data_IF_828836280085
#
_entry.id   IF_828836280085
#
_cell.length_a   1.000
_cell.length_b   1.000
_cell.length_c   1.000
_cell.angle_alpha   90.00
_cell.angle_beta   90.00
_cell.angle_gamma   90.00
#
_symmetry.space_group_name_H-M   'P 1'
#
loop_
_entity.id
_entity.type
_entity.pdbx_description
1 polymer ?
#
# COMPACT_ATOMS: atom_id res chain seq x y z
N UNK A 1 62.71 -52.94 -23.51
CA UNK A 1 62.25 -54.03 -23.44
C UNK A 1 61.57 -53.87 -22.05
N UNK A 2 60.08 -53.54 -22.10
CA UNK A 2 59.23 -54.72 -22.18
C UNK A 2 59.33 -55.47 -21.15
N UNK A 3 58.67 -55.92 -19.99
CA UNK A 3 57.25 -56.26 -19.99
C UNK A 3 56.37 -56.02 -18.57
N UNK A 4 55.21 -55.80 -18.87
CA UNK A 4 54.12 -55.71 -17.96
C UNK A 4 53.19 -57.13 -17.26
N UNK A 5 53.62 -57.35 -15.91
CA UNK A 5 52.80 -58.36 -15.74
C UNK A 5 51.47 -58.29 -14.54
N UNK A 6 50.71 -58.38 -15.19
CA UNK A 6 49.43 -58.72 -14.40
C UNK A 6 48.87 -59.54 -13.72
N UNK A 7 48.40 -59.32 -12.24
CA UNK A 7 47.95 -60.40 -11.32
C UNK A 7 47.07 -60.02 -10.83
N UNK A 8 45.60 -60.55 -11.26
CA UNK A 8 44.19 -60.52 -10.86
C UNK A 8 43.60 -61.01 -9.48
N UNK A 9 43.07 -60.33 -8.76
CA UNK A 9 42.04 -60.48 -7.50
C UNK A 9 40.40 -60.39 -8.04
N UNK A 10 40.02 -61.72 -8.13
CA UNK A 10 38.57 -61.79 -7.98
C UNK A 10 37.16 -61.53 -6.92
N UNK A 11 36.63 -60.75 -7.13
CA UNK A 11 35.58 -61.16 -6.38
C UNK A 11 35.14 -60.68 -4.88
N UNK A 12 34.34 -59.46 -4.94
CA UNK A 12 32.46 -59.60 -4.54
C UNK A 12 31.99 -58.34 -4.43
N UNK A 13 31.27 -58.38 -5.42
CA UNK A 13 30.50 -56.65 -5.02
C UNK A 13 29.17 -57.06 -3.98
N UNK A 14 28.91 -56.38 -3.25
CA UNK A 14 27.92 -56.18 -2.34
C UNK A 14 27.44 -54.59 -2.27
N UNK A 15 26.37 -55.28 -3.23
CA UNK A 15 25.08 -54.01 -3.33
C UNK A 15 24.10 -53.81 -2.57
N UNK A 16 24.12 -53.10 -1.35
CA UNK A 16 22.89 -52.75 -0.55
C UNK A 16 21.79 -51.85 -0.60
N UNK A 17 20.66 -52.70 -0.96
CA UNK A 17 19.40 -51.33 -1.51
C UNK A 17 19.04 -51.36 0.06
N UNK A 18 18.50 -50.43 0.07
CA UNK A 18 17.77 -50.18 1.60
C UNK A 18 16.15 -49.72 0.79
N UNK A 19 15.55 -50.66 0.74
CA UNK A 19 13.54 -50.51 0.52
C UNK A 19 13.24 -49.81 1.79
N UNK A 20 12.31 -49.00 1.09
CA UNK A 20 11.07 -48.29 2.46
C UNK A 20 10.17 -48.24 1.37
N UNK A 21 9.23 -49.20 2.08
CA UNK A 21 8.10 -49.26 1.50
C UNK A 21 7.44 -49.59 2.74
N UNK A 22 5.87 -48.77 2.94
CA UNK A 22 4.90 -48.55 3.65
C UNK A 22 3.80 -47.80 4.50
N UNK A 23 3.38 -47.03 3.97
CA UNK A 23 2.15 -46.82 3.77
C UNK A 23 1.36 -46.07 2.47
N UNK A 24 0.82 -47.32 2.27
CA UNK A 24 -0.39 -46.98 1.06
C UNK A 24 -1.64 -46.40 1.48
N UNK A 25 -1.56 -45.31 1.31
CA UNK A 25 -2.94 -44.42 1.05
C UNK A 25 -3.76 -44.25 -0.09
N UNK A 26 -4.16 -44.41 -0.92
CA UNK A 26 -4.41 -44.78 -2.60
C UNK A 26 -5.48 -43.73 -2.59
N UNK A 27 -5.61 -42.61 -3.11
CA UNK A 27 -6.22 -41.45 -3.40
C UNK A 27 -6.14 -40.61 -4.48
N UNK A 28 -7.26 -40.21 -5.03
CA UNK A 28 -7.26 -40.19 -6.78
C UNK A 28 -6.50 -39.06 -7.62
N UNK A 29 -6.19 -39.40 -9.06
CA UNK A 29 -5.44 -38.62 -9.77
C UNK A 29 -6.82 -37.26 -10.26
N UNK A 30 -6.07 -36.07 -9.85
CA UNK A 30 -6.37 -34.76 -11.09
C UNK A 30 -5.76 -33.74 -11.58
N UNK A 31 -6.07 -33.16 -12.37
CA UNK A 31 -5.07 -32.43 -13.20
C UNK A 31 -5.32 -30.56 -12.94
N UNK A 32 -4.68 -29.46 -12.79
CA UNK A 32 -5.01 -28.21 -12.36
C UNK A 32 -4.17 -27.49 -12.26
N UNK A 33 -3.29 -26.42 -12.98
CA UNK A 33 -3.09 -25.32 -12.79
C UNK A 33 -3.62 -23.66 -12.13
N UNK A 34 -3.02 -23.47 -11.35
CA UNK A 34 -3.57 -22.07 -11.26
C UNK A 34 -3.39 -20.58 -12.23
N UNK A 35 -2.93 -20.85 -13.19
CA UNK A 35 -2.71 -20.11 -14.65
C UNK A 35 -4.66 -19.77 -14.86
N UNK A 36 -4.65 -18.63 -15.57
CA UNK A 36 -5.55 -18.67 -16.51
C UNK A 36 -5.71 -17.75 -17.69
N UNK A 37 -6.45 -18.51 -18.51
CA UNK A 37 -6.12 -18.12 -20.12
C UNK A 37 -6.95 -16.99 -20.51
N UNK A 38 -7.74 -16.38 -19.67
CA UNK A 38 -9.02 -15.28 -19.76
C UNK A 38 -8.38 -14.53 -18.40
N UNK A 39 -8.06 -13.28 -18.78
CA UNK A 39 -7.64 -11.99 -18.10
C UNK A 39 -8.64 -11.30 -17.25
N UNK A 40 -10.13 -11.71 -18.04
CA UNK A 40 -11.21 -11.58 -17.25
C UNK A 40 -11.72 -12.28 -16.33
N UNK A 41 -11.17 -13.53 -15.80
CA UNK A 41 -11.11 -14.55 -15.00
C UNK A 41 -10.09 -14.47 -13.88
N UNK A 42 -9.40 -14.07 -14.25
CA UNK A 42 -7.78 -13.79 -13.58
C UNK A 42 -8.15 -13.39 -12.14
N UNK A 43 -8.04 -14.18 -11.16
CA UNK A 43 -7.88 -13.72 -9.52
C UNK A 43 -6.88 -13.79 -9.31
N UNK A 44 -6.53 -13.07 -8.07
CA UNK A 44 -5.36 -13.29 -6.90
C UNK A 44 -5.44 -12.89 -6.00
N UNK A 45 -4.65 -13.32 -4.64
CA UNK A 45 -5.35 -13.07 -3.28
C UNK A 45 -4.03 -13.13 -2.41
N UNK A 46 -4.27 -12.66 -1.18
CA UNK A 46 -3.19 -12.66 -0.08
C UNK A 46 -2.63 -13.69 1.07
N UNK A 47 -3.62 -14.95 0.41
CA UNK A 47 -3.98 -16.12 1.00
C UNK A 47 -2.88 -17.15 1.55
N UNK A 48 -2.28 -16.95 2.30
CA UNK A 48 -0.83 -17.78 2.02
C UNK A 48 -0.77 -19.21 2.13
N UNK A 49 0.38 -19.56 1.25
CA UNK A 49 0.32 -21.17 0.54
C UNK A 49 -0.76 -21.36 -0.35
N UNK A 50 -1.81 -20.18 -0.75
CA UNK A 50 -2.87 -20.35 -1.67
C UNK A 50 -1.18 -20.43 -2.83
N UNK A 51 -1.62 -21.37 -4.23
CA UNK A 51 -1.19 -20.64 -5.68
C UNK A 51 -1.58 -19.51 -5.81
N UNK A 52 -2.48 -18.79 -5.46
CA UNK A 52 -2.76 -17.38 -5.72
C UNK A 52 -2.22 -16.30 -4.94
N UNK A 53 -1.38 -16.60 -3.82
CA UNK A 53 -0.81 -15.59 -3.16
C UNK A 53 0.74 -14.67 -3.99
N UNK A 54 0.90 -13.56 -3.23
CA UNK A 54 1.83 -13.08 -3.69
C UNK A 54 3.12 -13.21 -4.55
N UNK A 55 3.61 -14.01 -4.17
CA UNK A 55 4.83 -14.83 -4.56
C UNK A 55 4.47 -15.54 -5.91
N UNK A 56 3.29 -15.76 -5.82
CA UNK A 56 3.33 -16.67 -6.91
C UNK A 56 1.99 -15.48 -8.64
N UNK A 57 2.17 -14.25 -8.05
CA UNK A 57 1.66 -13.53 -8.91
C UNK A 57 1.71 -13.50 -10.54
N UNK A 58 2.72 -13.51 -10.56
CA UNK A 58 3.96 -13.50 -12.02
C UNK A 58 3.09 -14.42 -12.82
N UNK A 59 2.87 -16.21 -12.22
CA UNK A 59 2.56 -17.18 -12.55
C UNK A 59 0.94 -17.62 -13.23
N UNK A 60 0.20 -16.27 -12.67
CA UNK A 60 -1.43 -16.99 -12.82
C UNK A 60 -2.41 -16.14 -14.23
N UNK A 61 -1.39 -15.03 -14.80
CA UNK A 61 -1.70 -14.50 -16.18
C UNK A 61 -0.57 -14.27 -16.66
N UNK A 62 -0.23 -14.72 -18.28
CA UNK A 62 0.82 -13.57 -18.77
C UNK A 62 0.41 -12.16 -18.54
N UNK A 63 -0.43 -11.21 -18.60
CA UNK A 63 -0.47 -10.07 -18.48
C UNK A 63 0.55 -9.41 -17.13
N UNK A 64 0.50 -10.41 -16.28
CA UNK A 64 1.10 -10.03 -14.78
C UNK A 64 2.17 -10.90 -14.72
N UNK A 65 2.96 -11.26 -15.66
CA UNK A 65 4.28 -11.31 -16.09
C UNK A 65 5.36 -10.67 -14.94
N UNK A 66 4.96 -9.10 -15.20
CA UNK A 66 5.64 -8.31 -14.56
C UNK A 66 5.87 -8.27 -13.00
N UNK A 67 4.64 -8.32 -12.84
CA UNK A 67 4.62 -9.01 -11.09
C UNK A 67 5.97 -9.85 -10.63
N UNK A 68 6.93 -10.36 -11.27
CA UNK A 68 8.35 -10.95 -10.86
C UNK A 68 9.58 -10.22 -11.31
N UNK A 69 9.48 -9.31 -11.81
CA UNK A 69 10.59 -8.74 -12.30
C UNK A 69 11.11 -7.96 -11.12
N UNK A 70 12.78 -8.14 -11.05
CA UNK A 70 13.91 -7.25 -10.19
C UNK A 70 14.23 -5.94 -10.26
N UNK A 71 13.82 -5.43 -11.28
CA UNK A 71 14.00 -3.99 -12.02
C UNK A 71 13.16 -2.84 -11.53
N UNK A 72 11.99 -2.43 -11.23
CA UNK A 72 11.54 -1.39 -10.40
C UNK A 72 10.56 -2.08 -9.55
N UNK A 73 10.06 -2.97 -9.13
CA UNK A 73 9.10 -3.77 -8.65
C UNK A 73 8.86 -2.91 -6.91
N UNK A 74 7.61 -2.90 -6.72
CA UNK A 74 7.16 -2.38 -5.40
C UNK A 74 6.38 -2.92 -4.45
N UNK A 75 6.11 -2.79 -3.05
CA UNK A 75 6.85 -2.11 -2.48
C UNK A 75 8.49 -2.09 -1.85
N UNK A 76 8.79 -1.42 -1.43
CA UNK A 76 9.97 -1.79 -1.22
C UNK A 76 10.74 -1.31 0.48
N UNK A 77 11.54 -1.47 1.34
CA UNK A 77 12.28 -0.83 2.28
C UNK A 77 12.59 0.69 1.87
N UNK A 78 12.69 1.74 2.82
CA UNK A 78 13.28 2.70 2.13
C UNK A 78 14.49 3.03 3.01
N UNK A 79 15.48 2.95 2.88
CA UNK A 79 17.20 3.30 3.70
C UNK A 79 17.00 4.46 3.30
N UNK A 80 16.66 5.26 4.53
CA UNK A 80 16.72 6.68 4.84
C UNK A 80 18.58 7.40 4.87
N UNK A 81 19.22 6.89 5.28
CA UNK A 81 20.51 6.65 5.22
C UNK A 81 21.24 6.73 3.93
N UNK A 82 20.92 5.94 2.66
CA UNK A 82 21.34 5.75 1.06
C UNK A 82 20.77 6.90 0.15
N UNK A 83 19.32 7.44 1.42
CA UNK A 83 18.18 8.24 0.34
C UNK A 83 19.47 9.61 0.02
N UNK A 84 19.55 9.91 -1.47
CA UNK A 84 20.12 10.99 -2.33
C UNK A 84 19.10 12.29 -1.81
N UNK A 85 19.41 13.26 -1.64
CA UNK A 85 18.64 14.94 -1.92
C UNK A 85 18.42 15.08 -3.38
N UNK A 86 17.26 14.86 -3.49
CA UNK A 86 16.98 15.70 -5.00
C UNK A 86 15.69 16.51 -4.59
N UNK A 87 15.70 18.08 -5.22
CA UNK A 87 14.83 18.96 -4.74
C UNK A 87 14.03 18.62 -5.72
N UNK A 88 13.33 17.44 -5.31
CA UNK A 88 11.83 17.31 -6.37
C UNK A 88 10.78 17.75 -5.49
N UNK A 89 10.36 19.26 -6.35
CA UNK A 89 9.58 19.93 -5.60
C UNK A 89 7.51 18.84 -6.12
N UNK A 90 7.31 18.55 -5.15
CA UNK A 90 5.63 18.09 -5.25
C UNK A 90 4.82 19.44 -5.05
N UNK A 91 3.72 19.61 -5.75
CA UNK A 91 2.84 20.54 -5.72
C UNK A 91 1.29 19.62 -5.87
N UNK A 92 0.56 19.94 -4.89
CA UNK A 92 -1.09 19.51 -5.74
C UNK A 92 -1.98 21.08 -5.90
N UNK A 93 -2.30 20.79 -6.80
CA UNK A 93 -3.27 22.09 -7.24
C UNK A 93 -4.54 21.36 -7.75
N UNK A 94 -5.40 23.27 -7.01
CA UNK A 94 -6.85 22.51 -7.18
C UNK A 94 -7.71 23.33 -6.55
N UNK A 95 -8.71 23.97 -6.75
CA UNK A 95 -9.68 24.81 -6.59
C UNK A 95 -10.04 23.63 -4.70
N UNK A 96 -10.16 24.23 -3.86
CA UNK A 96 -11.09 24.25 -2.52
C UNK A 96 -12.22 23.25 -1.66
N UNK A 97 -12.67 22.42 -3.41
CA UNK A 97 -13.49 21.94 -3.12
C UNK A 97 -13.09 20.24 -3.15
N UNK A 98 -13.84 19.07 -2.18
CA UNK A 98 -14.08 18.18 -2.65
C UNK A 98 -14.10 17.39 -3.49
N UNK A 99 -13.65 16.26 -4.07
CA UNK A 99 -14.38 15.68 -5.33
C UNK A 99 -15.61 14.74 -5.49
N UNK A 100 -16.68 14.57 -5.69
CA UNK A 100 -17.32 12.99 -6.11
C UNK A 100 -16.58 12.10 -6.26
N UNK A 101 -17.01 11.17 -5.29
CA UNK A 101 -16.28 9.81 -5.54
C UNK A 101 -17.32 8.87 -5.14
N UNK A 102 -16.92 7.58 -5.90
CA UNK A 102 -17.75 5.94 -5.31
C UNK A 102 -16.94 5.27 -4.07
N UNK A 103 -17.18 4.21 -3.38
CA UNK A 103 -16.50 3.66 -3.13
C UNK A 103 -17.11 1.79 -3.45
N UNK A 104 -16.24 1.17 -3.24
CA UNK A 104 -16.38 0.05 -4.02
C UNK A 104 -15.32 -0.72 -3.29
N UNK A 105 -15.84 -2.05 -2.21
CA UNK A 105 -14.66 -3.39 -2.31
C UNK A 105 -14.56 -4.00 -3.67
N UNK A 106 -13.43 -3.82 -3.62
CA UNK A 106 -12.69 -4.69 -5.01
C UNK A 106 -12.26 -5.97 -4.72
N UNK A 107 -12.66 -6.40 -3.77
CA UNK A 107 -11.99 -8.62 -3.14
C UNK A 107 -10.57 -7.76 -2.93
N UNK A 108 -10.07 -7.13 -2.45
CA UNK A 108 -8.51 -6.79 -1.78
C UNK A 108 -8.96 -5.79 -1.13
N UNK A 109 -9.24 -4.70 -1.23
CA UNK A 109 -9.49 -3.43 -0.27
C UNK A 109 -10.62 -2.19 -0.73
N UNK A 110 -11.75 -1.80 0.19
CA UNK A 110 -12.31 -0.65 -0.47
C UNK A 110 -11.34 0.24 -1.15
N UNK A 111 -11.70 0.98 -2.41
CA UNK A 111 -11.20 1.84 -3.07
C UNK A 111 -12.52 3.03 -3.37
N UNK A 112 -11.63 4.14 -2.90
CA UNK A 112 -12.37 5.37 -2.79
C UNK A 112 -12.17 5.75 -4.55
N UNK A 113 -13.09 5.98 -5.81
CA UNK A 113 -12.90 5.99 -7.14
C UNK A 113 -13.14 7.57 -7.29
N UNK A 114 -12.25 8.20 -8.05
CA UNK A 114 -13.13 9.38 -8.72
C UNK A 114 -13.16 9.08 -10.10
N UNK A 115 -14.41 9.33 -10.31
CA UNK A 115 -15.13 9.49 -12.25
C UNK A 115 -14.50 10.33 -13.23
N UNK A 116 -13.90 9.60 -14.04
CA UNK A 116 -12.99 10.49 -15.40
C UNK A 116 -13.82 11.75 -15.29
N UNK A 117 -12.55 12.88 -15.47
CA UNK A 117 -13.33 14.35 -15.68
C UNK A 117 -13.74 14.92 -14.19
N UNK A 118 -14.15 14.33 -13.18
CA UNK A 118 -14.83 14.76 -12.10
C UNK A 118 -13.48 15.69 -11.35
N UNK A 119 -12.36 15.19 -11.28
CA UNK A 119 -11.28 15.47 -10.69
C UNK A 119 -10.30 17.05 -11.08
N UNK A 120 -10.46 18.04 -9.76
CA UNK A 120 -9.94 18.83 -10.07
C UNK A 120 -8.85 19.01 -9.71
N UNK A 121 -8.01 18.27 -8.71
CA UNK A 121 -6.57 18.01 -7.97
C UNK A 121 -6.00 17.22 -9.20
N UNK A 122 -4.77 18.63 -9.61
CA UNK A 122 -3.46 18.32 -10.28
C UNK A 122 -2.23 18.09 -9.73
N UNK A 123 -1.80 16.99 -9.36
CA UNK A 123 -0.01 16.90 -8.94
C UNK A 123 0.71 17.49 -10.22
N UNK A 124 1.74 17.75 -9.79
CA UNK A 124 2.73 18.23 -10.71
C UNK A 124 4.48 18.39 -9.85
N UNK A 125 5.49 17.82 -10.34
CA UNK A 125 6.40 17.60 -9.81
C UNK A 125 7.43 19.06 -10.57
N UNK A 126 7.04 20.41 -9.95
CA UNK A 126 7.74 21.74 -10.45
C UNK A 126 7.98 22.37 -9.67
N UNK A 127 8.90 23.22 -10.06
CA UNK A 127 9.76 24.07 -8.67
C UNK A 127 8.77 25.57 -8.65
N UNK A 128 8.65 25.81 -10.09
CA UNK A 128 7.27 27.03 -10.10
C UNK A 128 6.25 27.37 -9.19
N UNK A 129 5.69 27.69 -8.26
CA UNK A 129 4.37 27.27 -7.54
C UNK A 129 3.47 27.88 -8.14
N UNK A 130 2.12 27.13 -7.74
CA UNK A 130 0.83 27.65 -8.34
C UNK A 130 0.78 27.31 -9.71
N UNK A 131 1.93 26.40 -10.41
CA UNK A 131 2.10 26.26 -11.70
C UNK A 131 2.59 25.36 -12.05
N UNK A 132 1.71 23.98 -13.63
CA UNK A 132 2.44 22.96 -13.43
C UNK A 132 2.61 22.96 -15.04
N UNK A 133 4.03 23.27 -15.20
CA UNK A 133 5.16 23.20 -16.39
C UNK A 133 5.18 21.58 -16.32
N UNK A 134 5.32 21.26 -17.38
CA UNK A 134 5.47 19.26 -17.69
C UNK A 134 3.89 18.57 -17.85
N UNK A 135 4.23 17.50 -17.29
CA UNK A 135 3.16 16.32 -17.02
C UNK A 135 2.34 16.58 -15.82
N UNK A 136 0.84 16.79 -15.99
CA UNK A 136 -0.16 16.92 -14.95
C UNK A 136 -0.51 15.23 -14.55
N UNK A 137 -0.44 14.92 -13.63
CA UNK A 137 -1.41 14.05 -12.91
C UNK A 137 -2.12 14.03 -11.92
N UNK A 138 -3.53 13.51 -12.50
CA UNK A 138 -5.04 13.80 -12.02
C UNK A 138 -5.39 12.62 -11.06
N UNK A 139 -5.90 13.21 -9.75
CA UNK A 139 -6.06 12.71 -8.55
C UNK A 139 -7.86 11.75 -9.04
N UNK A 140 -7.68 10.44 -8.91
CA UNK A 140 -8.11 9.33 -9.52
C UNK A 140 -8.92 8.43 -8.58
N UNK A 141 -8.08 7.80 -7.54
CA UNK A 141 -8.08 7.05 -6.53
C UNK A 141 -7.42 6.75 -5.26
N UNK A 142 -8.38 6.68 -4.07
CA UNK A 142 -7.71 6.72 -2.39
C UNK A 142 -8.00 5.12 -2.46
N UNK A 143 -7.57 4.34 -1.26
CA UNK A 143 -6.73 3.26 -1.07
C UNK A 143 -6.55 2.83 0.14
N UNK A 144 -6.75 1.95 1.16
CA UNK A 144 -5.61 1.86 2.34
C UNK A 144 -5.44 0.45 2.18
N UNK A 145 -3.99 -0.02 2.37
CA UNK A 145 -3.49 -1.41 2.62
C UNK A 145 -3.28 -1.29 4.07
N UNK A 146 -3.64 -2.67 4.87
CA UNK A 146 -3.71 -3.13 6.41
C UNK A 146 -2.83 -4.56 6.28
N UNK A 147 -2.37 -4.94 7.67
CA UNK A 147 -1.73 -6.31 7.85
C UNK A 147 -2.59 -6.78 8.82
N UNK A 148 -2.23 -8.20 9.05
CA UNK A 148 -3.10 -8.64 9.96
C UNK A 148 -2.78 -8.41 11.54
N UNK A 149 -1.92 -7.70 11.85
CA UNK A 149 -2.24 -7.32 13.03
C UNK A 149 -1.45 -5.58 12.79
N UNK A 150 -1.70 -5.19 13.76
CA UNK A 150 -0.80 -3.48 14.01
C UNK A 150 0.26 -2.92 13.65
N UNK A 151 1.54 -4.24 13.74
CA UNK A 151 2.66 -4.61 13.69
C UNK A 151 2.91 -4.08 12.68
N UNK A 152 2.45 -4.56 11.52
CA UNK A 152 3.19 -4.87 10.14
C UNK A 152 2.19 -5.05 9.05
N UNK A 153 1.47 -3.81 8.79
CA UNK A 153 0.52 -3.30 7.46
C UNK A 153 0.56 -2.75 6.74
N UNK A 154 1.49 -1.75 7.05
CA UNK A 154 2.35 -0.92 5.27
C UNK A 154 2.80 -1.94 4.56
N UNK A 155 2.92 -1.46 3.31
CA UNK A 155 3.16 -2.42 2.10
C UNK A 155 4.64 -1.68 2.22
N UNK A 156 5.39 -0.69 2.44
CA UNK A 156 6.23 -0.01 2.44
C UNK A 156 6.93 -0.57 3.63
N UNK A 157 8.56 0.10 4.11
CA UNK A 157 8.93 -0.46 5.01
C UNK A 157 9.75 1.13 5.18
N UNK A 158 9.94 1.89 6.31
CA UNK A 158 11.21 3.07 6.22
C UNK A 158 12.19 2.65 7.45
N UNK A 159 13.29 2.37 7.07
CA UNK A 159 14.50 1.56 7.80
C UNK A 159 14.25 0.20 8.90
N UNK A 160 13.15 -0.49 7.98
CA UNK A 160 12.60 -1.67 8.35
C UNK A 160 11.96 -1.83 9.32
N UNK A 161 11.02 -0.69 9.10
CA UNK A 161 10.39 -0.57 10.13
C UNK A 161 8.80 -0.60 9.80
N UNK A 162 7.83 -1.28 9.63
CA UNK A 162 6.37 -1.20 9.18
C UNK A 162 5.34 -0.70 10.02
N UNK A 163 4.30 0.13 9.51
CA UNK A 163 3.08 0.42 10.09
C UNK A 163 1.79 0.12 10.06
N UNK A 164 0.79 0.06 10.86
CA UNK A 164 -0.21 -0.66 10.74
C UNK A 164 -1.41 -0.43 9.63
N UNK A 165 -0.90 0.84 8.75
CA UNK A 165 -1.32 0.67 8.00
C UNK A 165 -0.55 1.72 6.56
N UNK A 166 -0.93 2.00 5.32
CA UNK A 166 -0.37 2.39 4.65
C UNK A 166 -1.99 3.04 3.34
N UNK A 167 -1.40 4.04 3.31
CA UNK A 167 -2.42 4.78 2.35
C UNK A 167 -1.99 5.41 0.77
N UNK A 168 -2.56 4.54 -0.09
CA UNK A 168 -2.30 5.17 -1.59
C UNK A 168 -3.20 6.50 -2.15
N UNK A 169 -2.71 7.60 -2.53
CA UNK A 169 -3.63 8.34 -3.28
C UNK A 169 -3.23 8.04 -4.69
N UNK A 170 -3.66 8.01 -5.74
CA UNK A 170 -3.09 7.49 -7.04
C UNK A 170 -3.44 8.53 -8.17
N UNK A 171 -2.39 9.38 -8.86
CA UNK A 171 -2.77 10.06 -9.65
C UNK A 171 -2.29 9.21 -11.05
N UNK A 172 -3.24 9.43 -12.17
CA UNK A 172 -2.91 9.62 -13.80
C UNK A 172 -2.02 10.25 -14.60
N UNK A 173 -1.27 9.92 -15.37
CA UNK A 173 -0.94 10.93 -15.94
C UNK A 173 -2.01 11.75 -17.35
N UNK A 174 -2.21 12.47 -16.97
CA UNK A 174 -3.19 13.22 -17.74
C UNK A 174 -3.04 12.85 -19.88
N UNK A 175 -1.90 13.05 -19.90
CA UNK A 175 -1.26 12.96 -21.32
C UNK A 175 -1.79 11.56 -21.94
N UNK A 176 -1.94 10.65 -21.28
CA UNK A 176 -2.77 9.15 -21.74
C UNK A 176 -4.40 9.34 -21.80
N UNK A 177 -5.00 10.10 -21.10
CA UNK A 177 -6.33 10.22 -20.82
C UNK A 177 -7.11 10.25 -20.12
N UNK A 178 -6.60 8.43 -19.72
CA UNK A 178 -7.17 7.80 -18.47
C UNK A 178 -6.59 7.04 -17.60
N UNK A 179 -6.63 6.71 -16.02
CA UNK A 179 -6.15 5.63 -15.52
C UNK A 179 -5.58 4.22 -16.15
N UNK A 180 -6.90 3.35 -17.01
CA UNK A 180 -6.82 2.25 -17.89
C UNK A 180 -5.61 2.26 -18.55
N UNK A 181 -5.40 3.53 -19.46
CA UNK A 181 -4.52 4.02 -20.38
C UNK A 181 -3.08 4.12 -19.53
N UNK A 182 -2.96 4.62 -18.93
CA UNK A 182 -1.95 5.51 -18.04
C UNK A 182 -0.96 4.36 -16.91
N UNK A 183 -1.62 3.58 -16.47
CA UNK A 183 -1.10 2.13 -15.63
C UNK A 183 -0.09 1.51 -16.17
N UNK A 184 -0.08 1.65 -17.62
CA UNK A 184 1.19 0.18 -18.34
C UNK A 184 2.18 1.49 -19.03
N UNK A 185 2.20 2.60 -19.12
CA UNK A 185 3.08 3.56 -19.34
C UNK A 185 4.05 3.77 -18.02
N UNK A 186 5.60 3.63 -18.54
CA UNK A 186 6.52 4.27 -17.42
C UNK A 186 6.50 5.33 -16.54
N UNK A 187 6.03 6.40 -17.30
CA UNK A 187 5.79 7.53 -16.51
C UNK A 187 3.67 7.76 -16.09
N UNK A 188 3.33 6.47 -15.96
CA UNK A 188 2.06 6.82 -16.47
C UNK A 188 1.05 7.36 -15.04
N UNK A 189 1.85 6.93 -13.97
CA UNK A 189 1.45 6.88 -12.48
C UNK A 189 2.35 7.58 -11.36
N UNK A 190 1.48 8.75 -10.64
CA UNK A 190 2.32 9.17 -9.42
C UNK A 190 1.20 8.54 -8.52
N UNK A 191 2.24 7.63 -7.17
CA UNK A 191 1.23 7.18 -5.97
C UNK A 191 1.85 8.22 -5.01
N UNK A 192 1.29 8.62 -4.19
CA UNK A 192 1.43 9.41 -3.33
C UNK A 192 1.21 8.68 -1.70
N UNK A 193 2.12 7.82 -0.97
CA UNK A 193 2.27 6.95 -0.02
C UNK A 193 2.11 7.73 1.41
N UNK A 194 1.29 7.42 2.53
CA UNK A 194 1.49 7.90 3.84
C UNK A 194 1.01 6.59 4.51
N UNK A 195 1.57 6.73 5.79
CA UNK A 195 2.06 5.70 6.75
C UNK A 195 1.05 5.89 7.46
N UNK A 196 -0.41 5.08 7.87
CA UNK A 196 -1.00 5.54 8.90
C UNK A 196 -0.97 4.72 10.60
N UNK A 197 -1.28 4.99 11.84
CA UNK A 197 -1.28 4.45 12.98
C UNK A 197 -2.38 4.33 13.06
N UNK A 198 -3.26 3.69 14.23
CA UNK A 198 -4.25 3.26 14.82
C UNK A 198 -4.05 4.19 16.31
N UNK A 199 -5.26 5.07 16.75
CA UNK A 199 -5.38 5.71 17.72
C UNK A 199 -6.62 5.27 18.35
N UNK A 200 -6.24 5.29 19.90
CA UNK A 200 -7.43 5.30 20.30
C UNK A 200 -8.01 6.92 21.11
N UNK A 201 -9.25 7.43 20.29
CA UNK A 201 -9.46 8.88 20.44
C UNK A 201 -9.76 8.85 22.08
N UNK A 202 -9.46 9.81 22.85
CA UNK A 202 -9.93 10.00 24.25
C UNK A 202 -10.72 11.45 24.04
N UNK A 203 -11.42 11.58 24.93
CA UNK A 203 -12.69 12.80 24.87
C UNK A 203 -11.68 14.08 24.68
N UNK A 204 -10.60 13.94 25.64
CA UNK A 204 -9.47 14.90 25.77
C UNK A 204 -8.98 15.45 24.13
N UNK A 205 -8.81 14.66 23.22
CA UNK A 205 -8.03 15.17 21.94
C UNK A 205 -8.70 16.38 21.00
N UNK A 206 -9.71 16.79 21.85
CA UNK A 206 -10.57 17.46 20.43
C UNK A 206 -9.63 19.04 20.29
N UNK A 207 -9.09 19.17 21.29
CA UNK A 207 -7.72 20.58 21.25
C UNK A 207 -6.50 20.09 20.34
N UNK A 208 -6.37 21.08 19.48
CA UNK A 208 -5.13 20.90 18.55
C UNK A 208 -3.99 21.31 19.12
N UNK A 209 -3.73 20.66 20.68
CA UNK A 209 -2.85 21.11 21.31
C UNK A 209 -1.89 19.93 21.96
N UNK A 210 -0.42 20.14 21.41
CA UNK A 210 0.60 19.45 21.73
C UNK A 210 0.91 18.13 22.62
N UNK A 211 1.36 17.34 22.52
CA UNK A 211 2.04 16.32 22.92
C UNK A 211 1.15 15.18 23.56
N UNK A 212 0.90 14.08 22.39
CA UNK A 212 0.77 12.48 22.43
C UNK A 212 2.49 12.14 22.42
N UNK A 213 2.64 11.79 24.15
CA UNK A 213 4.19 11.65 24.23
C UNK A 213 3.80 9.76 23.47
N UNK A 214 5.19 9.62 23.15
CA UNK A 214 5.63 8.60 22.49
C UNK A 214 5.72 7.49 22.61
N UNK A 215 4.74 6.40 23.36
CA UNK A 215 4.82 4.84 24.12
C UNK A 215 5.00 4.05 23.17
N UNK A 216 5.76 4.14 22.06
CA UNK A 216 6.55 2.89 21.18
C UNK A 216 8.31 2.74 21.55
N UNK A 217 7.76 2.17 23.43
CA UNK A 217 9.57 2.17 23.59
C UNK A 217 9.52 0.32 23.13
N UNK A 218 11.44 1.00 22.90
CA UNK A 218 12.08 -0.66 22.26
C UNK A 218 11.43 -1.65 23.00
N UNK A 219 11.20 -2.65 22.29
CA UNK A 219 11.67 -4.06 22.44
C UNK A 219 12.86 -4.72 22.51
N UNK A 220 13.74 -4.61 23.54
CA UNK A 220 14.74 -5.40 23.36
C UNK A 220 14.19 -6.74 24.48
N UNK A 221 14.34 -7.64 24.09
CA UNK A 221 14.70 -9.13 24.95
C UNK A 221 14.43 -9.23 26.22
N UNK A 222 14.39 -10.52 26.17
CA UNK A 222 13.72 -11.77 27.32
C UNK A 222 12.57 -10.97 28.00
N UNK A 223 11.57 -11.69 28.14
CA UNK A 223 11.29 -12.46 29.37
C UNK A 223 10.35 -14.26 29.40
N UNK A 224 10.58 -14.91 29.15
CA UNK A 224 10.28 -16.36 29.37
C UNK A 224 9.17 -16.41 30.91
N UNK A 225 7.91 -16.43 31.18
CA UNK A 225 7.05 -17.00 31.94
C UNK A 225 5.59 -17.39 31.39
N UNK A 226 5.32 -18.82 31.08
CA UNK A 226 4.93 -19.98 32.50
C UNK A 226 3.17 -19.39 32.26
N UNK A 227 2.67 -20.76 32.27
CA UNK A 227 1.30 -21.28 32.66
C UNK A 227 1.28 -21.37 33.69
N UNK A 228 -0.09 -21.04 34.21
CA UNK A 228 -0.35 -21.01 35.51
C UNK A 228 -1.60 -20.70 36.07
N UNK A 229 -2.27 -21.85 35.71
CA UNK A 229 -4.07 -21.53 36.29
C UNK A 229 -4.61 -20.46 37.17
N UNK A 230 -5.46 -19.72 37.51
CA UNK A 230 -6.27 -19.71 38.34
C UNK A 230 -8.17 -19.65 38.03
N UNK A 231 -9.02 -20.57 38.43
CA UNK A 231 -10.12 -20.24 38.32
C UNK A 231 -11.21 -19.58 39.56
N UNK A 232 -11.98 -19.67 39.10
CA UNK A 232 -13.14 -18.75 39.75
C UNK A 232 -13.65 -17.16 40.00
N UNK A 233 -14.79 -16.63 39.75
CA UNK A 233 -16.09 -17.34 39.97
C UNK A 233 -16.99 -16.00 39.18
N UNK A 234 -18.02 -16.93 38.75
CA UNK A 234 -19.43 -16.45 37.87
C UNK A 234 -19.98 -15.06 39.15
N UNK A 235 -20.08 -14.13 38.30
CA UNK A 235 -21.73 -13.60 38.72
C UNK A 235 -22.17 -12.50 37.77
N UNK A 236 -23.30 -12.87 36.77
CA UNK A 236 -24.42 -11.96 36.46
C UNK A 236 -24.83 -10.86 36.71
N UNK A 237 -24.76 -9.91 36.37
CA UNK A 237 -25.74 -8.96 36.44
C UNK A 237 -25.87 -7.80 34.85
N UNK A 238 -27.13 -8.00 34.62
CA UNK A 238 -27.59 -7.76 33.13
C UNK A 238 -28.20 -5.67 33.48
N UNK A 239 -27.44 -4.75 33.02
CA UNK A 239 -27.77 -3.66 32.45
C UNK A 239 -27.95 -2.44 31.71
N UNK A 240 -28.79 -2.78 30.60
CA UNK A 240 -28.90 -1.62 29.29
C UNK A 240 -28.49 -0.43 30.01
N UNK A 241 -27.27 0.35 29.46
CA UNK A 241 -27.54 1.26 28.63
C UNK A 241 -26.95 1.26 27.34
N UNK A 242 -28.04 2.00 26.94
CA UNK A 242 -28.13 1.89 25.63
C UNK A 242 -27.72 3.45 25.48
N UNK A 243 -26.37 3.88 25.27
CA UNK A 243 -26.09 5.69 25.07
C UNK A 243 -26.69 5.74 23.42
N UNK A 244 -27.59 6.20 23.50
CA UNK A 244 -28.00 7.01 22.08
C UNK A 244 -26.93 8.51 22.14
N UNK A 245 -25.66 7.82 21.21
CA UNK A 245 -24.77 8.57 20.77
C UNK A 245 -25.37 9.59 19.96
N UNK A 246 -26.03 10.48 20.45
CA UNK A 246 -26.33 12.05 19.35
C UNK A 246 -25.25 12.90 18.97
N UNK A 247 -24.93 12.91 17.59
CA UNK A 247 -24.30 13.46 17.00
C UNK A 247 -24.77 15.03 17.00
N UNK A 248 -23.62 15.87 18.05
CA UNK A 248 -23.66 17.07 17.62
C UNK A 248 -22.87 17.02 16.16
N UNK A 249 -23.40 18.16 15.55
CA UNK A 249 -23.54 18.13 14.10
C UNK A 249 -22.84 19.35 14.44
N UNK A 250 -21.46 19.13 14.38
CA UNK A 250 -20.32 20.15 14.78
C UNK A 250 -20.48 20.84 13.44
N UNK A 251 -20.57 21.97 13.37
CA UNK A 251 -20.72 23.13 12.63
C UNK A 251 -19.28 23.83 11.35
N UNK A 252 -19.28 23.90 10.63
CA UNK A 252 -18.21 23.93 9.89
C UNK A 252 -17.66 24.93 9.62
N UNK A 253 -17.14 25.11 10.52
CA UNK A 253 -16.24 26.80 10.50
C UNK A 253 -14.46 26.44 11.04
N UNK A 254 -14.04 24.68 10.81
CA UNK A 254 -13.00 24.36 10.46
C UNK A 254 -12.17 24.66 9.28
N UNK A 255 -13.26 24.65 8.64
CA UNK A 255 -12.95 24.57 6.76
C UNK A 255 -12.13 25.64 6.51
N UNK A 256 -12.10 27.08 7.27
CA UNK A 256 -11.37 27.64 7.56
C UNK A 256 -9.90 28.07 7.62
N UNK A 257 -9.39 27.53 8.75
CA UNK A 257 -8.07 28.08 9.45
C UNK A 257 -7.44 26.96 8.87
N UNK A 258 -7.34 25.51 8.58
CA UNK A 258 -6.29 24.86 7.40
C UNK A 258 -5.97 26.19 6.13
N UNK A 259 -6.66 26.50 5.56
CA UNK A 259 -6.68 27.06 4.30
C UNK A 259 -6.17 28.58 4.82
N UNK A 260 -6.37 29.08 6.01
CA UNK A 260 -6.20 30.58 6.51
C UNK A 260 -4.82 30.42 6.78
N UNK A 261 -4.36 29.30 7.55
CA UNK A 261 -3.05 29.21 8.11
C UNK A 261 -2.29 28.63 6.72
N UNK A 262 -2.65 28.18 5.31
CA UNK A 262 -1.63 28.05 4.43
C UNK A 262 -2.24 28.29 3.17
N UNK A 263 -2.84 29.86 3.33
CA UNK A 263 -2.46 30.54 2.32
C UNK A 263 -1.69 31.82 2.42
N UNK A 264 -0.54 31.68 3.80
CA UNK A 264 0.37 32.61 3.83
C UNK A 264 1.92 31.30 4.64
N UNK A 265 2.83 31.69 3.42
CA UNK A 265 4.43 30.95 3.89
C UNK A 265 4.16 29.23 3.80
N UNK A 266 4.58 29.24 2.35
CA UNK A 266 5.40 27.81 2.06
C UNK A 266 6.45 28.64 2.29
N UNK A 267 7.16 28.87 3.29
CA UNK A 267 8.78 28.50 3.32
C UNK A 267 8.94 26.84 2.95
N UNK A 268 9.33 26.78 1.60
CA UNK A 268 10.07 25.69 0.83
C UNK A 268 11.72 25.81 1.79
N UNK A 269 11.67 24.97 2.04
CA UNK A 269 13.40 24.68 2.50
C UNK A 269 14.19 25.56 1.66
N UNK A 270 14.50 26.63 1.73
CA UNK A 270 14.99 27.59 0.93
C UNK A 270 15.75 27.29 -0.06
N UNK A 271 15.89 28.12 -1.13
CA UNK A 271 17.03 29.51 -1.64
C UNK A 271 18.36 29.09 -0.54
N UNK A 272 18.85 28.05 -0.81
CA UNK A 272 20.06 27.85 -0.02
C UNK A 272 21.24 27.70 -1.09
N UNK A 273 21.26 28.97 -2.50
CA UNK A 273 22.45 28.84 -2.84
C UNK A 273 22.91 30.50 -3.61
N UNK A 274 23.55 31.50 -2.22
CA UNK A 274 23.56 32.78 -2.48
C UNK A 274 25.47 32.33 -1.86
N UNK A 275 26.28 32.62 -2.88
CA UNK A 275 27.62 33.14 -2.16
C UNK A 275 27.44 34.58 -1.65
N UNK A 276 27.94 34.45 -0.92
CA UNK A 276 27.85 35.78 -0.02
C UNK A 276 29.25 36.61 -1.35
N UNK A 277 28.87 37.36 -2.38
CA UNK A 277 29.50 38.74 -2.07
C UNK A 277 29.61 40.05 -1.65
N UNK A 278 31.00 40.42 -1.04
CA UNK A 278 31.11 41.38 0.04
C UNK A 278 30.62 42.63 -0.15
N UNK A 279 29.87 42.77 0.66
CA UNK A 279 29.10 44.39 0.55
C UNK A 279 27.99 44.43 1.25
N UNK A 280 27.29 43.68 1.57
CA UNK A 280 25.81 43.50 2.40
C UNK A 280 26.15 43.44 3.72
N UNK A 281 26.19 44.84 4.63
CA UNK A 281 25.94 44.66 5.78
C UNK A 281 24.59 45.64 5.73
N UNK A 282 23.23 44.69 6.65
CA UNK A 282 22.60 45.44 6.89
C UNK A 282 21.38 44.63 7.37
N UNK A 283 21.05 43.40 6.54
CA UNK A 283 20.01 42.50 6.58
C UNK A 283 20.32 41.81 7.71
N UNK A 284 19.11 41.54 8.24
CA UNK A 284 18.62 40.78 9.54
C UNK A 284 19.06 39.52 9.12
N UNK A 285 19.86 38.55 9.55
CA UNK A 285 20.28 36.61 9.25
C UNK A 285 18.82 36.17 9.44
N UNK A 286 18.63 36.05 8.12
CA UNK A 286 17.07 35.23 8.49
C UNK A 286 17.37 33.34 9.00
N UNK A 287 17.36 33.22 10.05
CA UNK A 287 17.28 32.07 10.69
C UNK A 287 16.96 30.42 9.92
N UNK A 288 17.63 30.24 10.17
CA UNK A 288 17.01 28.88 8.98
C UNK A 288 16.89 27.93 10.93
N UNK A 289 15.24 27.56 10.77
CA UNK A 289 14.98 26.92 11.47
C UNK A 289 15.68 25.33 11.18
N UNK A 290 16.35 24.28 12.06
CA UNK A 290 16.25 23.30 12.26
C UNK A 290 14.86 22.81 12.29
N UNK A 291 14.38 22.35 11.35
CA UNK A 291 12.98 21.32 11.72
C UNK A 291 13.21 19.90 12.20
N UNK A 292 12.83 19.45 13.65
CA UNK A 292 13.24 18.55 14.27
C UNK A 292 13.03 17.70 14.12
N UNK A 293 13.96 16.35 13.68
CA UNK A 293 13.90 15.08 13.80
C UNK A 293 12.49 14.66 13.58
N UNK A 294 12.12 14.76 14.98
CA UNK A 294 10.38 13.95 15.43
C UNK A 294 9.64 14.90 14.59
N UNK A 295 8.38 13.72 13.85
CA UNK A 295 7.32 13.45 13.69
C UNK A 295 6.36 15.01 14.06
N UNK A 296 5.69 15.34 13.33
CA UNK A 296 4.26 16.05 14.58
C UNK A 296 3.09 15.18 13.55
N UNK A 297 2.33 14.55 14.07
CA UNK A 297 2.15 13.55 13.65
C UNK A 297 0.38 14.14 13.94
N UNK A 298 -0.10 14.23 12.47
CA UNK A 298 -1.84 14.45 12.66
C UNK A 298 -2.79 13.67 13.03
N UNK A 299 -3.83 13.84 13.66
CA UNK A 299 -4.87 13.08 13.40
C UNK A 299 -6.35 13.35 11.97
N UNK A 300 -5.79 12.10 11.60
CA UNK A 300 -6.92 12.37 10.40
C UNK A 300 -8.32 12.26 10.60
N UNK A 301 -9.22 13.28 11.30
CA UNK A 301 -10.50 13.46 11.14
C UNK A 301 -11.32 12.78 10.10
N UNK A 302 -11.30 13.40 9.22
CA UNK A 302 -12.06 13.27 7.87
C UNK A 302 -11.76 11.80 7.28
N UNK A 303 -10.35 11.47 7.19
CA UNK A 303 -10.35 10.35 6.88
C UNK A 303 -10.91 8.88 7.67
N UNK A 304 -10.79 9.01 8.87
CA UNK A 304 -11.25 8.23 10.05
C UNK A 304 -12.73 8.00 9.86
N UNK A 305 -13.87 9.33 9.47
CA UNK A 305 -15.22 9.10 9.18
C UNK A 305 -15.55 9.01 8.03
N UNK A 306 -15.03 8.57 7.25
CA UNK A 306 -15.08 8.34 5.99
C UNK A 306 -14.64 6.43 5.86
N UNK A 307 -13.61 6.44 6.30
CA UNK A 307 -13.28 4.67 6.77
C UNK A 307 -14.41 4.22 7.58
N UNK A 308 -14.97 4.81 8.59
CA UNK A 308 -16.01 4.01 9.68
C UNK A 308 -17.27 4.20 8.90
N UNK A 309 -17.74 4.95 7.98
CA UNK A 309 -19.21 5.23 7.32
C UNK A 309 -19.19 4.41 6.23
N UNK A 310 -18.17 4.08 5.90
CA UNK A 310 -17.95 3.74 4.64
C UNK A 310 -17.69 2.44 3.85
N UNK A 311 -16.31 1.76 4.76
CA UNK A 311 -16.57 0.39 4.73
C UNK A 311 -17.57 -0.43 5.47
N UNK A 312 -18.30 -0.25 6.39
CA UNK A 312 -18.96 -0.63 6.84
C UNK A 312 -20.18 -0.89 5.30
N UNK A 313 -20.55 -0.09 5.06
CA UNK A 313 -21.72 -0.08 3.62
C UNK A 313 -20.82 -1.08 2.54
N UNK A 314 -19.36 -0.75 2.14
CA UNK A 314 -19.19 -1.78 1.12
C UNK A 314 -17.96 -3.24 2.13
N UNK A 315 -18.66 -3.57 3.10
CA UNK A 315 -18.21 -4.46 3.80
C UNK A 315 -17.84 -6.14 2.88
N UNK A 316 -18.58 -6.19 2.51
CA UNK A 316 -19.19 -7.33 1.50
C UNK A 316 -18.30 -7.21 0.10
N UNK A 317 -17.72 -8.12 -0.18
CA UNK A 317 -17.49 -8.37 -1.80
C UNK A 317 -18.70 -8.98 -2.72
N UNK A 318 -18.99 -8.04 -3.90
CA UNK A 318 -20.25 -8.03 -5.07
C UNK A 318 -20.26 -8.29 -6.15
N UNK A 319 -18.86 -8.06 -6.59
CA UNK A 319 -18.66 -8.06 -7.81
C UNK A 319 -18.19 -9.27 -8.56
N UNK A 320 -18.45 -9.95 -9.35
CA UNK A 320 -18.58 -11.34 -9.94
C UNK A 320 -18.73 -12.38 -9.48
N UNK A 321 -20.21 -12.99 -10.60
CA UNK A 321 -19.81 -14.80 -10.46
C UNK A 321 -18.29 -15.00 -8.97
N UNK A 322 -18.78 -15.82 -7.76
CA UNK A 322 -17.48 -16.38 -6.79
C UNK A 322 -17.03 -16.96 -7.41
N UNK A 323 -15.25 -16.55 -7.91
CA UNK A 323 -14.67 -17.02 -8.72
C UNK A 323 -14.58 -18.53 -8.84
N UNK A 324 -14.85 -19.35 -9.68
CA UNK A 324 -15.38 -20.87 -9.88
C UNK A 324 -13.99 -21.45 -8.52
N UNK A 325 -14.53 -22.10 -8.16
CA UNK A 325 -13.41 -22.91 -7.51
C UNK A 325 -12.48 -23.68 -8.29
N UNK A 326 -11.43 -22.42 -8.58
CA UNK A 326 -10.44 -23.69 -9.06
C UNK A 326 -10.40 -25.00 -8.01
N UNK A 327 -10.51 -25.78 -9.00
CA UNK A 327 -11.21 -26.74 -7.37
C UNK A 327 -10.55 -26.60 -6.36
N UNK A 328 -11.43 -26.73 -5.34
CA UNK A 328 -10.75 -27.25 -4.09
C UNK A 328 -10.24 -28.62 -3.95
N UNK A 329 -8.99 -28.59 -3.74
CA UNK A 329 -8.23 -29.72 -3.34
C UNK A 329 -6.70 -30.15 -3.99
N UNK A 330 -5.86 -29.81 -2.91
CA UNK A 330 -4.54 -30.63 -3.42
C UNK A 330 -2.94 -29.69 -3.07
N UNK A 331 -2.11 -30.41 -2.34
CA UNK A 331 -1.10 -29.80 -2.52
C UNK A 331 -0.38 -29.93 -3.58
N UNK A 332 -0.26 -28.79 -3.89
CA UNK A 332 0.88 -28.69 -5.00
C UNK A 332 2.36 -27.77 -4.82
N UNK A 333 3.35 -28.89 -4.89
CA UNK A 333 4.43 -28.65 -5.12
C UNK A 333 4.98 -27.99 -6.29
N UNK A 334 3.96 -27.96 -6.87
CA UNK A 334 4.36 -27.30 -8.75
C UNK A 334 4.56 -25.65 -8.15
N UNK A 335 5.60 -25.24 -7.93
CA UNK A 335 6.62 -24.12 -8.30
C UNK A 335 6.25 -23.19 -9.08
N UNK A 336 5.24 -21.91 -9.10
CA UNK A 336 5.50 -21.23 -10.26
C UNK A 336 6.72 -21.39 -11.21
N UNK A 337 6.54 -21.35 -12.41
CA UNK A 337 7.51 -21.64 -13.10
C UNK A 337 8.32 -19.76 -13.84
N UNK A 338 8.85 -19.70 -13.10
CA UNK A 338 9.72 -18.30 -12.96
C UNK A 338 10.30 -18.07 -14.35
N UNK A 339 10.71 -18.87 -14.96
CA UNK A 339 10.80 -18.53 -16.50
C UNK A 339 9.85 -17.55 -17.34
N UNK A 340 7.98 -17.81 -17.02
CA UNK A 340 7.57 -16.94 -17.67
C UNK A 340 7.35 -15.45 -17.01
N UNK A 341 7.90 -15.40 -15.40
CA UNK A 341 7.85 -14.15 -14.79
C UNK A 341 9.23 -13.60 -15.41
N UNK A 342 9.38 -11.73 -15.03
CA UNK A 342 10.81 -11.25 -15.35
C UNK A 342 10.11 -10.01 -16.53
N UNK A 343 9.53 -10.08 -17.63
CA UNK A 343 9.50 -9.44 -18.98
C UNK A 343 8.05 -8.97 -19.14
N UNK A 344 7.59 -7.51 -19.14
CA UNK A 344 6.95 -7.14 -19.45
C UNK A 344 5.90 -7.17 -20.41
N UNK A 345 4.81 -8.18 -20.62
CA UNK A 345 4.16 -7.99 -22.33
C UNK A 345 4.03 -6.60 -23.20
N UNK A 346 4.42 -7.29 -24.47
CA UNK A 346 4.43 -6.04 -25.49
C UNK A 346 3.26 -4.91 -24.80
N UNK A 347 3.78 -3.87 -25.46
CA UNK A 347 2.55 -2.58 -25.27
C UNK A 347 1.32 -3.00 -26.04
N UNK A 348 1.50 -3.37 -27.45
CA UNK A 348 0.50 -4.44 -28.69
C UNK A 348 -0.34 -4.98 -27.79
N UNK A 349 0.36 -6.01 -27.24
CA UNK A 349 -0.57 -7.38 -26.02
C UNK A 349 -0.99 -6.72 -25.07
N UNK A 350 -0.29 -5.57 -24.25
CA UNK A 350 -1.25 -5.42 -22.98
C UNK A 350 -2.10 -4.47 -23.72
N UNK A 351 -2.08 -3.61 -24.38
CA UNK A 351 -3.15 -3.18 -25.31
C UNK A 351 -4.49 -3.67 -25.75
N UNK A 352 -4.54 -5.02 -26.57
CA UNK A 352 -5.45 -5.98 -26.97
C UNK A 352 -5.88 -6.80 -25.78
N UNK A 353 -5.21 -7.47 -25.18
CA UNK A 353 -5.40 -8.41 -24.31
C UNK A 353 -5.86 -7.60 -22.95
N UNK A 354 -4.99 -7.26 -22.28
CA UNK A 354 -4.82 -7.24 -20.64
C UNK A 354 -5.66 -6.11 -20.32
N UNK A 355 -6.51 -5.32 -21.00
CA UNK A 355 -7.37 -4.47 -20.77
C UNK A 355 -8.52 -5.28 -20.55
N UNK A 356 -8.91 -5.39 -19.26
CA UNK A 356 -10.12 -5.71 -18.63
C UNK A 356 -11.07 -5.10 -19.49
N UNK A 357 -12.46 -5.63 -19.74
CA UNK A 357 -13.91 -5.07 -20.04
C UNK A 357 -13.84 -3.98 -18.75
N UNK A 358 -14.11 -2.95 -18.81
CA UNK A 358 -14.99 -2.34 -17.75
C UNK A 358 -16.39 -3.00 -18.09
N UNK A 359 -16.65 -3.09 -17.40
CA UNK A 359 -18.05 -3.48 -16.82
C UNK A 359 -18.90 -2.39 -16.45
N UNK A 360 -20.00 -2.36 -16.62
CA UNK A 360 -20.62 -0.93 -16.45
C UNK A 360 -20.85 -0.21 -14.73
N UNK A 361 -20.72 0.97 -14.78
CA UNK A 361 -20.79 0.88 -13.59
C UNK A 361 -21.62 0.15 -12.21
N UNK A 362 -21.03 -0.71 -11.49
CA UNK A 362 -21.45 -1.49 -10.56
C UNK A 362 -22.00 -1.51 -9.78
N UNK A 363 -23.56 -2.14 -9.53
CA UNK A 363 -24.48 -1.70 -9.05
C UNK A 363 -24.34 -1.60 -7.26
N UNK A 364 -23.48 -2.05 -6.96
CA UNK A 364 -22.75 -1.94 -5.18
C UNK A 364 -21.94 -1.16 -4.98
N UNK A 365 -21.81 -0.26 -6.00
CA UNK A 365 -20.60 1.15 -5.97
C UNK A 365 -21.80 2.53 -4.50
N UNK A 366 -21.31 2.47 -3.62
CA UNK A 366 -21.62 3.56 -2.73
C UNK A 366 -21.21 4.89 -2.90
N UNK A 367 -21.90 5.99 -3.12
CA UNK A 367 -21.34 7.49 -3.33
C UNK A 367 -21.36 7.69 -2.36
N UNK A 368 -20.27 8.90 -2.44
CA UNK A 368 -19.46 9.46 -0.98
C UNK A 368 -20.29 10.76 -0.76
N UNK A 369 -21.34 10.93 0.10
CA UNK A 369 -21.64 11.95 0.05
C UNK A 369 -21.61 13.43 -0.11
N UNK A 370 -20.05 13.79 0.77
CA UNK A 370 -19.04 14.88 0.17
C UNK A 370 -17.96 14.70 -0.47
N UNK A 371 -17.85 13.94 -0.84
CA UNK A 371 -16.71 13.38 -1.82
C UNK A 371 -15.61 13.31 -1.23
N UNK A 372 -14.28 12.97 -1.69
CA UNK A 372 -13.43 12.81 -0.90
C UNK A 372 -12.39 14.07 -1.68
N UNK A 373 -10.95 14.39 -0.82
CA UNK A 373 -9.65 15.19 -1.11
C UNK A 373 -8.34 14.24 -0.18
N UNK A 374 -7.29 14.25 -1.77
CA UNK A 374 -6.02 14.15 -1.39
C UNK A 374 -5.50 14.83 0.43
N UNK A 375 -5.94 16.11 0.58
CA UNK A 375 -5.93 16.85 1.65
C UNK A 375 -6.58 15.66 3.08
N UNK A 376 -7.30 14.59 3.12
CA UNK A 376 -7.77 13.77 3.67
C UNK A 376 -6.81 12.85 4.51
N UNK A 377 -5.95 13.05 3.71
CA UNK A 377 -4.51 12.12 3.79
C UNK A 377 -2.96 12.41 4.07
N UNK A 378 -2.83 13.77 3.42
CA UNK A 378 -1.76 14.36 3.16
C UNK A 378 -0.82 14.62 4.89
N UNK A 379 -0.36 14.16 5.43
CA UNK A 379 0.68 14.90 6.99
C UNK A 379 0.93 16.15 6.57
N UNK A 380 0.52 16.72 8.13
CA UNK A 380 1.70 18.39 8.33
C UNK A 380 3.34 18.33 7.88
N UNK A 381 4.14 17.32 7.89
CA UNK A 381 5.05 17.07 7.61
C UNK A 381 5.25 16.79 5.82
N UNK A 382 5.42 17.82 4.93
CA UNK A 382 5.39 17.50 4.07
C UNK A 382 6.94 16.95 3.34
N UNK A 383 7.64 16.87 4.23
CA UNK A 383 9.05 15.69 4.14
C UNK A 383 8.39 13.94 3.19
N UNK A 384 9.30 13.59 2.61
CA UNK A 384 9.15 12.61 1.74
C UNK A 384 10.37 12.01 1.27
N UNK A 385 9.86 10.63 0.71
CA UNK A 385 11.25 10.17 -0.15
C UNK A 385 10.33 9.80 -1.45
N UNK A 386 11.23 9.49 -2.38
CA UNK A 386 10.33 9.37 -3.92
C UNK A 386 11.88 8.24 -4.39
N UNK A 387 10.77 7.44 -5.47
CA UNK A 387 11.84 6.21 -6.27
C UNK A 387 11.09 6.30 -7.56
N UNK A 388 11.22 5.27 -8.48
CA UNK A 388 10.45 4.55 -9.43
C UNK A 388 10.21 3.31 -9.04
N UNK A 389 9.08 3.24 -9.30
CA UNK A 389 8.44 1.73 -8.77
C UNK A 389 7.25 1.19 -9.73
N UNK A 390 6.91 0.24 -9.36
CA UNK A 390 5.60 -0.45 -9.84
C UNK A 390 4.35 -0.35 -8.85
N UNK A 391 2.91 -0.66 -9.31
CA UNK A 391 1.72 -1.16 -8.83
C UNK A 391 1.93 -2.36 -8.02
N UNK A 392 1.68 -2.12 -6.69
CA UNK A 392 1.50 -3.29 -5.40
C UNK A 392 0.53 -4.09 -5.59
N UNK A 393 -0.30 -4.27 -6.92
CA UNK A 393 -0.86 -5.49 -7.02
C UNK A 393 -0.73 -5.68 -8.61
N UNK A 394 -1.46 -6.99 -8.93
CA UNK A 394 -1.19 -7.57 -10.42
C UNK A 394 -1.81 -6.29 -11.45
N UNK A 395 -1.70 -6.36 -12.39
CA UNK A 395 -0.50 -6.34 -12.96
C UNK A 395 1.01 -5.92 -12.92
N UNK A 396 0.75 -5.42 -11.34
CA UNK A 396 2.28 -4.68 -11.25
C UNK A 396 2.85 -4.15 -12.34
N UNK A 397 2.39 -3.01 -13.50
CA UNK A 397 3.42 -2.45 -14.00
C UNK A 397 4.18 -1.81 -13.77
N UNK A 398 5.55 -1.24 -13.43
CA UNK A 398 6.42 -0.55 -13.52
C UNK A 398 5.93 0.95 -14.18
N UNK A 399 5.38 1.71 -13.97
CA UNK A 399 5.12 2.63 -14.81
C UNK A 399 4.63 3.74 -13.12
N UNK A 400 5.10 3.84 -11.93
CA UNK A 400 4.82 4.30 -11.16
C UNK A 400 5.94 5.20 -10.16
N UNK A 401 5.80 6.35 -10.40
CA UNK A 401 6.62 7.32 -9.25
C UNK A 401 6.02 7.35 -7.84
N UNK A 402 7.03 6.67 -7.46
CA UNK A 402 6.10 6.85 -5.41
C UNK A 402 7.06 8.32 -4.92
N UNK A 403 5.98 8.13 -3.96
CA UNK A 403 6.01 9.76 -3.33
C UNK A 403 5.83 9.17 -2.26
N UNK A 404 6.57 8.90 -0.91
CA UNK A 404 6.41 8.22 0.34
C UNK A 404 6.52 9.53 1.04
N UNK A 405 6.11 10.11 1.86
CA UNK A 405 6.03 10.61 3.20
C UNK A 405 6.61 9.97 4.18
N UNK A 406 7.49 10.63 4.78
CA UNK A 406 8.20 10.59 5.74
C UNK A 406 7.40 10.23 7.09
N UNK A 407 6.57 11.32 7.80
CA UNK A 407 5.46 10.83 9.28
C UNK A 407 4.73 10.70 8.96
N UNK A 408 4.04 9.64 9.53
CA UNK A 408 2.53 8.77 9.35
C UNK A 408 1.73 9.93 10.29
N UNK A 409 0.16 9.81 9.71
CA UNK A 409 -0.88 10.33 10.01
C UNK A 409 -1.49 9.14 11.29
N UNK A 410 -2.63 9.73 12.00
CA UNK A 410 -3.55 8.81 12.90
C UNK A 410 -5.20 8.85 12.30
N UNK A 411 -5.51 7.64 12.19
CA UNK A 411 -6.66 7.25 12.27
C UNK A 411 -7.31 7.05 13.56
N UNK A 412 -8.84 7.21 13.92
CA UNK A 412 -9.30 6.25 14.86
C UNK A 412 -9.38 4.94 14.31
N UNK A 413 -9.50 4.04 16.00
CA UNK A 413 -9.41 2.97 16.48
C UNK A 413 -10.64 1.97 15.42
N UNK A 414 -11.79 2.75 15.68
CA UNK A 414 -12.88 2.49 14.79
C UNK A 414 -12.78 2.23 13.09
N UNK A 415 -12.05 3.02 12.82
CA UNK A 415 -11.77 3.09 11.23
C UNK A 415 -10.91 1.93 10.93
N UNK A 416 -9.61 1.72 11.83
CA UNK A 416 -8.82 0.25 11.33
C UNK A 416 -9.67 -0.64 11.97
N UNK A 417 -10.56 -0.88 12.82
CA UNK A 417 -11.42 -2.12 13.19
C UNK A 417 -12.84 -2.25 11.71
N UNK A 418 -13.13 -1.31 11.35
CA UNK A 418 -14.03 -0.90 10.39
C UNK A 418 -13.35 -1.80 8.76
N UNK A 419 -12.31 -1.20 8.28
CA UNK A 419 -11.18 -1.73 7.69
C UNK A 419 -10.93 -3.77 7.66
N UNK A 420 -10.62 -3.42 8.64
CA UNK A 420 -10.31 -4.84 9.26
C UNK A 420 -11.14 -6.09 9.07
N UNK A 421 -12.74 -5.50 9.48
CA UNK A 421 -13.98 -6.12 9.39
C UNK A 421 -14.57 -5.99 7.59
N UNK A 422 -14.64 -5.76 6.67
CA UNK A 422 -14.70 -5.75 5.07
C UNK A 422 -13.81 -7.07 4.66
N UNK A 423 -14.29 -7.77 3.65
CA UNK A 423 -13.73 -9.40 3.37
C UNK A 423 -13.00 -8.93 2.01
N UNK A 424 -12.64 -9.70 1.34
CA UNK A 424 -11.97 -10.25 0.37
C UNK A 424 -12.39 -10.98 -0.73
N UNK A 425 -12.09 -11.34 -1.98
CA UNK A 425 -12.80 -11.73 -2.60
C UNK A 425 -13.00 -13.24 -2.62
N UNK A 426 -12.38 -14.38 -1.25
CA UNK A 426 -12.50 -15.21 -1.10
C UNK A 426 -13.55 -14.98 -0.21
N UNK A 427 -14.26 -14.36 0.13
CA UNK A 427 -14.90 -14.21 2.08
C UNK A 427 -14.12 -14.21 3.28
N UNK A 428 -13.47 -14.12 3.16
CA UNK A 428 -12.30 -13.97 4.87
C UNK A 428 -12.55 -12.45 5.05
N UNK A 429 -12.30 -11.78 6.43
CA UNK A 429 -12.32 -10.93 6.92
C UNK A 429 -10.96 -9.87 6.30
N UNK A 430 -10.29 -9.26 5.68
CA UNK A 430 -9.22 -8.43 5.04
C UNK A 430 -7.72 -8.60 6.18
N UNK A 431 -8.05 -8.49 7.30
CA UNK A 431 -6.94 -9.05 8.80
C UNK A 431 -6.76 -10.03 9.13
N UNK A 432 -7.03 -11.26 7.93
CA UNK A 432 -6.98 -12.74 8.27
C UNK A 432 -5.23 -12.85 7.92
N UNK A 433 -5.26 -12.23 6.80
CA UNK A 433 -4.08 -12.42 5.93
C UNK A 433 -3.33 -11.08 5.76
N UNK A 434 -3.78 -9.88 5.91
CA UNK A 434 -3.32 -8.93 5.26
C UNK A 434 -4.04 -8.30 3.63
N UNK A 435 -3.66 -7.55 3.47
CA UNK A 435 -3.68 -6.67 2.08
C UNK A 435 -2.26 -6.33 1.78
N UNK A 436 -1.41 -6.54 1.99
CA UNK A 436 -0.20 -6.13 1.45
C UNK A 436 0.81 -7.42 0.67
N UNK A 437 1.36 -6.48 -0.09
CA UNK A 437 2.69 -7.55 -0.34
C UNK A 437 3.97 -7.33 0.13
N UNK A 438 4.40 -8.47 -0.26
CA UNK A 438 6.06 -8.62 0.78
C UNK A 438 7.07 -7.82 -0.23
N UNK A 439 8.26 -6.69 0.24
CA UNK A 439 9.03 -6.30 0.02
C UNK A 439 9.56 -6.87 -1.38
N UNK A 440 9.49 -6.15 -2.19
CA UNK A 440 10.31 -6.34 -3.52
C UNK A 440 11.73 -5.88 -3.53
N UNK A 441 12.87 -6.44 -4.35
CA UNK A 441 13.92 -5.81 -4.96
C UNK A 441 14.05 -4.91 -5.89
N UNK A 442 14.20 -3.48 -5.23
CA UNK A 442 14.41 -2.88 -6.19
C UNK A 442 15.97 -1.79 -6.40
N UNK A 443 16.59 -2.09 -7.23
CA UNK A 443 18.03 -1.11 -7.37
C UNK A 443 18.01 0.54 -7.53
N UNK A 444 16.75 0.89 -8.18
CA UNK A 444 16.41 2.07 -8.12
C UNK A 444 17.05 3.09 -7.00
N UNK A 445 17.77 3.88 -7.27
CA UNK A 445 18.00 5.29 -5.92
C UNK A 445 16.96 5.93 -5.38
N UNK A 446 16.89 5.88 -4.19
CA UNK A 446 15.81 6.82 -3.66
C UNK A 446 16.03 7.56 -3.40
N UNK A 447 15.35 8.96 -3.57
CA UNK A 447 15.52 10.44 -3.40
C UNK A 447 15.13 10.74 -2.11
N UNK A 448 15.40 12.00 -1.63
CA UNK A 448 14.57 12.89 -0.77
C UNK A 448 14.44 14.54 -0.73
N UNK A 449 13.27 15.15 -0.65
CA UNK A 449 13.16 16.45 -0.83
C UNK A 449 13.85 17.32 -0.01
N UNK A 450 14.58 16.73 1.26
CA UNK A 450 14.81 17.37 2.37
C UNK A 450 15.94 17.38 3.20
N UNK A 451 16.72 17.92 3.76
CA UNK A 451 18.23 17.48 4.67
C UNK A 451 18.31 17.58 5.73
N UNK A 452 18.72 17.22 6.88
CA UNK A 452 18.55 16.79 8.25
C UNK A 452 19.24 18.02 9.35
#
# INVERSE_FOLDING_TARGET
>A
MAVTVWLVFLGSLCVGTVDSAGYLGRLPHHEGQCYFEDINKAHFSYDRGSCREPENWCCLHKCWATCGSDERQSPRNIDTSGAKVWDLPLQILGKSSRVPATVLNTGHSPHFTVKQDKSNFILCLSHIHGTCPGDKYVFQDLHIHLGRDERKGSEHAIDGRHYPMEAHMVFYNSKYGNMSKAKSKADGLVVVGVMIQAHNRHKDDDDDTEEAKDEYERGDDNERYDLEEHNKHEDADDANEEEEDEYERGDDNERSEWEKAHNNRYTYTRECCGRRQNGDEGRPEKKCYKGSGKCKIRFARTLSYLMETYFEKVKEYHNGEKPEHGGEGGNSTDKCDHEICNEKPSDEFIEQICQRKNNDESEYEVKVDCGISPYDVLPNDQRFYTYEGSLTTPPCYESVQWVMYKCPIRVSRRAFKALQAVKDAEGHPIKEYGVRRPLQDNPKPVFKNFIW
#
